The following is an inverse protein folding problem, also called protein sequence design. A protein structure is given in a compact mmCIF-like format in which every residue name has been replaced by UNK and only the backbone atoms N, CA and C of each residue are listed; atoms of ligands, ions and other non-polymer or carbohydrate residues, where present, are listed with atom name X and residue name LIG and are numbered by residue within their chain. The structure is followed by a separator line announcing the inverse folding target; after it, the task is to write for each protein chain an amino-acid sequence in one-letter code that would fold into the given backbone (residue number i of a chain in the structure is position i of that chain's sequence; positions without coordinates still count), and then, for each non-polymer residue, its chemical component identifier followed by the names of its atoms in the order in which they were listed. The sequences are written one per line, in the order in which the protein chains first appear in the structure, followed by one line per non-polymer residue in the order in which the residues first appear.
data_IF_250094305275
#
_entry.id   IF_250094305275
#
_cell.length_a   1.000
_cell.length_b   1.000
_cell.length_c   1.000
_cell.angle_alpha   90.00
_cell.angle_beta   90.00
_cell.angle_gamma   90.00
#
_symmetry.space_group_name_H-M   'P 1'
#
loop_
_entity.id
_entity.type
_entity.pdbx_description
1 polymer ?
#
# COMPACT_ATOMS: atom_id res chain seq x y z
N UNK A 1 -28.45 -22.44 50.26
CA UNK A 1 -27.55 -23.36 50.32
C UNK A 1 -26.87 -23.20 48.94
N UNK A 2 -25.20 -22.20 49.40
CA UNK A 2 -23.96 -22.30 48.48
C UNK A 2 -24.40 -21.37 46.92
N UNK A 3 -24.21 -20.30 46.72
CA UNK A 3 -22.88 -19.78 45.69
C UNK A 3 -22.51 -20.74 44.80
N UNK A 4 -22.33 -20.10 43.29
CA UNK A 4 -20.78 -20.10 42.48
C UNK A 4 -21.13 -18.90 41.62
N UNK A 5 -20.46 -17.66 41.53
CA UNK A 5 -20.16 -17.07 40.76
C UNK A 5 -19.47 -17.60 39.60
N UNK A 6 -19.75 -17.37 38.42
CA UNK A 6 -18.91 -17.32 37.09
C UNK A 6 -18.48 -15.76 36.71
N UNK A 7 -17.26 -15.30 37.57
CA UNK A 7 -16.56 -14.60 37.06
C UNK A 7 -15.50 -14.47 35.65
N UNK A 8 -15.96 -14.02 34.75
CA UNK A 8 -14.51 -13.06 34.11
C UNK A 8 -14.33 -14.50 32.37
N UNK A 9 -14.29 -14.12 31.66
CA UNK A 9 -13.32 -13.50 30.29
C UNK A 9 -13.43 -12.22 29.76
N UNK A 10 -12.81 -11.41 30.09
CA UNK A 10 -12.39 -10.25 29.56
C UNK A 10 -10.94 -10.55 28.61
N UNK A 11 -10.49 -10.67 27.71
CA UNK A 11 -9.38 -10.41 26.96
C UNK A 11 -10.07 -11.40 25.13
N UNK A 12 -10.79 -10.56 24.66
CA UNK A 12 -10.77 -11.22 23.46
C UNK A 12 -10.22 -9.82 22.68
N UNK A 13 -8.68 -9.76 22.52
CA UNK A 13 -7.83 -8.97 21.63
C UNK A 13 -8.34 -8.57 20.28
N UNK A 14 -8.83 -7.44 20.42
CA UNK A 14 -9.44 -6.37 19.32
C UNK A 14 -8.04 -6.51 18.16
N UNK A 15 -7.90 -7.03 17.40
CA UNK A 15 -6.61 -6.39 16.21
C UNK A 15 -6.91 -5.50 16.35
N UNK A 16 -6.41 -4.31 15.96
CA UNK A 16 -6.76 -2.63 15.76
C UNK A 16 -6.72 -3.10 14.14
N UNK A 17 -7.31 -2.62 13.50
CA UNK A 17 -7.59 -2.08 12.24
C UNK A 17 -6.69 -2.31 11.16
N UNK A 18 -6.07 -2.85 9.95
CA UNK A 18 -5.11 -2.71 9.07
C UNK A 18 -3.98 -1.57 9.32
N UNK A 19 -4.90 -0.69 9.05
CA UNK A 19 -4.27 0.68 9.02
C UNK A 19 -4.09 1.64 10.21
N UNK A 20 -4.70 1.20 11.48
CA UNK A 20 -4.25 1.48 12.59
C UNK A 20 -2.80 1.68 12.57
N UNK A 21 -2.96 -0.12 12.44
CA UNK A 21 -1.02 -0.64 12.63
C UNK A 21 0.26 0.41 11.65
N UNK A 22 0.09 0.80 10.49
CA UNK A 22 0.60 1.23 9.61
C UNK A 22 0.46 2.86 10.10
N UNK A 23 -0.61 3.63 10.11
CA UNK A 23 -0.07 4.55 10.96
C UNK A 23 0.66 4.58 11.97
N UNK A 24 0.23 3.86 12.94
CA UNK A 24 1.06 3.79 14.26
C UNK A 24 2.42 3.50 14.06
N UNK A 25 2.64 2.58 13.05
CA UNK A 25 4.47 2.63 12.68
C UNK A 25 5.18 3.66 12.29
N UNK A 26 4.48 4.16 11.47
CA UNK A 26 4.86 5.87 10.49
C UNK A 26 4.49 7.06 11.48
N UNK A 27 3.79 7.09 12.36
CA UNK A 27 4.01 7.93 13.59
C UNK A 27 4.77 8.03 14.61
N UNK A 28 5.48 7.10 14.95
CA UNK A 28 6.84 6.33 15.99
C UNK A 28 8.01 6.73 15.08
N UNK A 29 7.96 6.00 13.50
CA UNK A 29 9.46 6.53 12.95
C UNK A 29 9.24 8.16 13.19
N UNK A 30 8.43 9.14 12.76
CA UNK A 30 8.15 10.32 12.62
C UNK A 30 8.43 10.75 13.75
N UNK A 31 7.96 10.29 15.03
CA UNK A 31 8.48 10.94 16.33
C UNK A 31 9.94 10.90 16.63
N UNK A 32 10.74 9.43 16.20
CA UNK A 32 11.72 9.43 16.49
C UNK A 32 12.88 10.07 15.51
N UNK A 33 12.29 10.69 14.77
CA UNK A 33 13.57 11.79 13.63
C UNK A 33 13.39 13.03 14.41
N UNK A 34 12.13 13.34 14.88
CA UNK A 34 12.04 14.72 15.92
C UNK A 34 13.01 14.29 16.96
N UNK A 35 13.05 13.33 17.69
CA UNK A 35 13.88 13.38 19.29
C UNK A 35 14.96 14.52 19.24
N UNK A 36 15.51 14.88 20.12
CA UNK A 36 16.44 15.38 20.69
C UNK A 36 17.52 14.52 21.64
N UNK A 37 18.32 14.53 22.10
CA UNK A 37 19.90 14.00 22.62
C UNK A 37 19.05 13.58 23.95
N UNK A 38 18.26 14.52 24.48
CA UNK A 38 17.53 14.53 26.07
C UNK A 38 16.52 13.77 26.24
N UNK A 39 15.26 12.99 25.16
CA UNK A 39 14.27 12.97 25.39
C UNK A 39 13.93 11.95 26.60
N UNK A 40 12.66 12.14 26.88
CA UNK A 40 11.91 11.09 27.67
C UNK A 40 11.78 9.99 26.90
N UNK A 41 11.50 8.57 27.00
CA UNK A 41 10.93 7.86 26.38
C UNK A 41 9.38 7.38 26.34
N UNK A 42 9.08 7.98 28.05
CA UNK A 42 7.46 7.78 28.25
C UNK A 42 7.00 8.70 27.87
N UNK A 43 7.46 10.15 27.40
CA UNK A 43 6.71 11.38 26.96
C UNK A 43 6.61 10.43 25.29
N UNK A 44 7.48 10.05 24.77
CA UNK A 44 7.00 9.91 23.13
C UNK A 44 6.14 8.78 22.83
N UNK A 45 6.48 7.74 24.16
CA UNK A 45 5.07 6.58 24.40
C UNK A 45 4.01 7.44 24.30
N UNK A 46 3.37 8.58 25.23
CA UNK A 46 2.32 8.79 25.81
C UNK A 46 1.61 9.43 24.28
N UNK A 47 2.67 10.61 23.67
CA UNK A 47 2.24 11.49 22.93
C UNK A 47 2.18 10.74 21.59
N UNK A 48 2.61 9.75 21.32
CA UNK A 48 2.41 8.45 20.46
C UNK A 48 0.87 7.97 20.41
N UNK A 49 0.30 7.20 21.75
CA UNK A 49 -0.48 6.76 21.82
C UNK A 49 -2.35 8.01 21.94
N UNK A 50 -1.14 8.92 22.45
CA UNK A 50 -2.65 10.02 22.16
C UNK A 50 -2.93 10.22 20.93
N UNK A 51 -2.03 10.92 20.13
CA UNK A 51 -2.62 11.12 18.81
C UNK A 51 -3.01 9.89 18.22
N UNK A 52 -2.37 8.88 18.45
CA UNK A 52 -3.17 7.85 17.84
C UNK A 52 -4.95 7.83 17.80
N UNK A 53 -4.72 7.40 19.37
CA UNK A 53 -6.32 7.43 19.58
C UNK A 53 -6.87 8.38 18.81
N UNK A 54 -6.43 10.17 18.87
CA UNK A 54 -7.56 10.64 18.96
C UNK A 54 -7.81 11.23 17.67
N UNK A 55 -6.72 10.92 17.00
CA UNK A 55 -6.41 11.49 15.22
C UNK A 55 -7.35 10.07 14.47
N UNK A 56 -7.46 8.95 14.99
CA UNK A 56 -8.44 8.26 15.19
C UNK A 56 -9.92 8.23 15.45
N UNK A 57 -10.28 8.74 16.70
CA UNK A 57 -11.37 9.10 16.52
C UNK A 57 -12.25 10.33 16.38
N UNK A 58 -11.45 11.33 15.53
CA UNK A 58 -11.93 12.19 15.54
C UNK A 58 -11.98 12.29 13.60
N UNK A 59 -13.03 13.26 13.24
CA UNK A 59 -13.54 12.94 11.48
C UNK A 59 -12.41 13.98 11.53
N UNK A 60 -10.97 14.11 10.81
CA UNK A 60 -10.35 14.49 10.22
C UNK A 60 -10.02 14.75 8.77
N UNK A 61 -10.28 15.99 8.83
CA UNK A 61 -10.91 16.60 6.41
C UNK A 61 -10.22 17.89 6.72
N UNK A 62 -9.23 18.29 7.71
CA UNK A 62 -8.31 19.26 7.26
C UNK A 62 -6.59 19.23 8.08
N UNK A 63 -6.46 20.05 7.61
CA UNK A 63 -4.78 20.35 7.93
C UNK A 63 -4.69 21.06 10.08
N UNK A 64 -5.97 21.81 9.21
CA UNK A 64 -6.37 22.59 10.90
C UNK A 64 -6.86 21.39 11.98
N UNK A 65 -7.68 20.39 11.93
CA UNK A 65 -7.80 19.54 12.33
C UNK A 65 -7.03 18.65 13.17
N UNK A 66 -5.88 18.73 12.78
CA UNK A 66 -4.74 17.50 13.03
C UNK A 66 -3.87 18.76 14.05
N UNK A 67 -4.01 20.13 13.93
CA UNK A 67 -3.43 21.24 14.69
C UNK A 67 -4.46 21.16 15.98
N UNK A 68 -5.73 20.82 15.78
CA UNK A 68 -6.65 20.92 16.64
C UNK A 68 -6.57 19.75 17.73
N UNK A 69 -5.97 18.86 17.73
CA UNK A 69 -5.97 17.51 17.88
C UNK A 69 -4.68 17.80 18.67
N UNK A 70 -3.60 18.17 18.06
CA UNK A 70 -2.08 18.21 18.94
C UNK A 70 -2.45 19.23 20.00
N UNK A 71 -3.11 20.20 19.92
CA UNK A 71 -2.97 21.64 20.55
C UNK A 71 -4.07 21.14 21.56
N UNK A 72 -5.21 20.31 21.62
CA UNK A 72 -5.58 19.91 22.52
C UNK A 72 -5.66 18.41 23.62
N UNK A 73 -4.85 17.66 23.09
CA UNK A 73 -4.53 16.70 23.80
C UNK A 73 -3.13 16.24 24.03
N UNK A 74 -2.05 17.37 23.14
CA UNK A 74 -0.92 17.09 23.34
C UNK A 74 -0.13 18.17 24.54
N UNK A 75 0.39 17.84 25.73
CA UNK A 75 0.76 19.01 26.37
C UNK A 75 2.34 19.77 25.33
N UNK A 76 2.07 21.13 25.74
CA UNK A 76 3.44 21.51 25.23
C UNK A 76 4.83 21.33 25.45
N UNK A 77 4.97 20.96 26.68
CA UNK A 77 6.23 20.42 27.55
C UNK A 77 6.67 18.77 27.02
N UNK A 78 5.67 18.36 26.24
CA UNK A 78 5.96 16.75 25.96
C UNK A 78 6.21 17.43 24.08
N UNK A 79 5.64 18.04 23.36
CA UNK A 79 6.27 18.63 22.65
C UNK A 79 7.79 18.98 22.77
N UNK A 80 8.41 19.89 23.41
CA UNK A 80 9.80 20.05 23.45
C UNK A 80 10.38 18.77 23.74
N UNK A 81 10.04 17.88 24.23
CA UNK A 81 10.03 16.45 25.02
C UNK A 81 10.71 15.54 23.06
N UNK A 82 10.20 16.10 22.21
CA UNK A 82 10.16 15.90 20.69
C UNK A 82 10.87 16.54 20.05
N UNK A 83 11.80 17.67 20.65
CA UNK A 83 12.39 18.46 20.29
C UNK A 83 11.92 19.39 19.04
N UNK A 84 10.24 19.63 18.99
CA UNK A 84 9.26 20.74 18.73
C UNK A 84 9.84 21.77 19.31
N UNK A 85 10.11 23.10 19.51
CA UNK A 85 10.68 24.01 20.36
C UNK A 85 10.08 25.37 19.82
N UNK A 86 9.56 25.80 18.88
CA UNK A 86 8.77 26.61 17.87
C UNK A 86 7.89 26.69 17.33
N UNK A 87 7.03 27.62 16.81
CA UNK A 87 6.10 27.39 16.02
C UNK A 87 6.26 27.44 14.65
N UNK A 88 7.28 27.38 13.94
CA UNK A 88 7.79 26.65 12.95
C UNK A 88 7.78 25.09 13.26
N UNK A 89 8.46 24.75 14.29
CA UNK A 89 8.70 22.91 14.41
C UNK A 89 7.13 22.43 14.50
N UNK A 90 6.21 23.12 15.34
CA UNK A 90 4.83 22.80 15.37
C UNK A 90 4.14 22.44 14.05
N UNK A 91 4.15 23.58 13.30
CA UNK A 91 3.58 23.94 11.87
C UNK A 91 4.21 22.41 10.97
N UNK A 92 5.74 22.47 11.33
CA UNK A 92 6.28 21.54 10.68
C UNK A 92 5.92 19.81 10.57
N UNK A 93 5.80 19.61 12.03
CA UNK A 93 5.18 18.52 12.63
C UNK A 93 3.96 18.12 12.40
N UNK A 94 2.46 19.04 12.34
CA UNK A 94 1.22 19.21 11.96
C UNK A 94 1.03 18.99 10.77
N UNK A 95 2.42 19.37 9.77
CA UNK A 95 2.29 18.91 8.58
C UNK A 95 2.43 17.88 7.85
N UNK A 96 3.40 17.38 8.71
CA UNK A 96 4.28 15.70 8.28
C UNK A 96 2.99 15.13 9.30
N UNK A 97 2.45 15.02 10.02
CA UNK A 97 1.29 14.20 10.68
C UNK A 97 0.24 14.29 9.63
N UNK A 98 -0.27 15.43 9.27
CA UNK A 98 -1.37 15.72 7.71
C UNK A 98 -1.10 14.76 6.89
N UNK A 99 0.48 14.25 6.09
CA UNK A 99 1.12 13.88 5.40
C UNK A 99 0.42 12.30 4.85
N UNK A 100 1.04 11.85 6.69
CA UNK A 100 0.91 10.77 6.89
C UNK A 100 -0.70 10.19 6.98
N UNK A 101 -1.51 10.72 7.63
CA UNK A 101 -2.97 10.88 7.20
C UNK A 101 -3.67 10.67 5.85
N UNK A 102 -3.02 11.97 5.11
CA UNK A 102 -3.20 11.70 3.61
C UNK A 102 -2.35 10.69 2.79
N UNK A 103 -1.44 9.86 3.03
CA UNK A 103 -0.80 8.85 2.52
C UNK A 103 -1.36 7.97 3.16
N UNK A 104 -2.02 7.49 4.20
CA UNK A 104 -3.21 6.44 4.41
C UNK A 104 -4.65 6.82 4.15
N UNK A 105 -5.09 7.19 3.73
CA UNK A 105 -6.30 7.91 3.59
C UNK A 105 -6.76 7.47 1.83
N UNK A 106 -5.31 7.94 1.30
CA UNK A 106 -5.29 7.67 -0.40
C UNK A 106 -5.18 6.52 -0.38
N UNK A 107 -4.88 5.73 0.85
CA UNK A 107 -5.08 4.12 0.64
C UNK A 107 -6.50 3.60 1.11
N UNK A 108 -7.61 4.62 1.52
CA UNK A 108 -8.64 4.23 2.04
C UNK A 108 -9.81 4.56 1.17
N UNK A 109 -9.38 5.49 0.09
CA UNK A 109 -10.08 6.07 -0.86
C UNK A 109 -10.00 5.57 -2.19
N UNK A 110 -8.67 4.77 -2.39
CA UNK A 110 -8.72 3.19 -2.72
C UNK A 110 -9.47 1.70 -1.43
N UNK A 111 -10.93 2.32 -1.59
CA UNK A 111 -11.74 1.29 -1.24
C UNK A 111 -11.79 0.29 -2.16
N UNK A 112 -11.57 -0.97 -1.17
CA UNK A 112 -11.59 -2.17 -1.52
C UNK A 112 -12.82 -2.79 -2.33
N UNK A 113 -13.47 -1.56 -2.54
CA UNK A 113 -14.34 -1.67 -4.08
C UNK A 113 -13.82 -1.07 -5.25
N UNK A 114 -12.80 -0.26 -5.01
CA UNK A 114 -12.47 0.49 -6.21
C UNK A 114 -11.16 -0.06 -6.77
N UNK A 115 -10.66 -0.87 -6.21
CA UNK A 115 -9.59 -1.87 -6.74
C UNK A 115 -10.13 -3.18 -7.00
N UNK A 116 -11.14 -3.19 -6.90
CA UNK A 116 -12.32 -3.89 -7.47
C UNK A 116 -12.78 -3.38 -8.88
N UNK A 117 -12.79 -2.22 -8.95
CA UNK A 117 -13.78 -1.95 -10.02
C UNK A 117 -12.80 -0.82 -11.17
N UNK A 118 -11.14 0.30 -10.83
CA UNK A 118 -10.62 0.46 -11.66
C UNK A 118 -10.03 -0.81 -12.56
N UNK A 119 -10.22 -2.22 -12.00
CA UNK A 119 -9.96 -3.18 -13.22
C UNK A 119 -11.27 -4.06 -13.73
N UNK A 120 -12.28 -3.07 -13.90
CA UNK A 120 -13.67 -3.55 -14.76
C UNK A 120 -13.65 -2.46 -16.02
N UNK A 121 -12.86 -1.29 -16.26
CA UNK A 121 -13.04 -0.30 -16.90
C UNK A 121 -12.06 -0.18 -18.28
N UNK A 122 -10.67 -0.34 -17.33
CA UNK A 122 -9.55 -0.75 -18.17
C UNK A 122 -9.31 -2.28 -18.38
N UNK A 123 -9.61 -2.58 -19.55
CA UNK A 123 -9.26 -4.03 -19.79
C UNK A 123 -7.88 -4.30 -20.28
N UNK A 124 -7.26 -5.79 -20.04
CA UNK A 124 -6.13 -6.09 -20.27
C UNK A 124 -5.50 -5.40 -21.03
N UNK A 125 -4.02 -4.52 -20.94
CA UNK A 125 -3.39 -3.94 -21.74
C UNK A 125 -3.03 -4.24 -23.15
N UNK A 126 -2.38 -5.54 -23.29
CA UNK A 126 -2.54 -6.60 -24.34
C UNK A 126 -3.94 -6.76 -25.57
N UNK A 127 -4.35 -7.68 -24.23
CA UNK A 127 -5.87 -8.33 -25.13
C UNK A 127 -6.92 -7.71 -25.25
N UNK A 128 -7.02 -6.52 -24.62
CA UNK A 128 -8.41 -5.57 -24.19
C UNK A 128 -9.55 -6.30 -23.46
N UNK A 129 -9.20 -7.51 -23.04
CA UNK A 129 -10.41 -8.06 -22.34
C UNK A 129 -10.14 -7.11 -21.09
N UNK A 130 -11.82 -7.54 -20.60
CA UNK A 130 -12.36 -7.09 -19.18
C UNK A 130 -12.00 -8.59 -18.26
N UNK A 131 -11.13 -8.61 -17.75
CA UNK A 131 -10.67 -9.62 -17.20
C UNK A 131 -9.95 -9.52 -15.72
N UNK A 132 -10.03 -10.45 -15.00
CA UNK A 132 -9.16 -10.07 -13.82
C UNK A 132 -7.48 -9.98 -14.05
N UNK A 133 -6.89 -8.55 -13.47
CA UNK A 133 -5.50 -8.23 -14.43
C UNK A 133 -4.63 -8.49 -13.14
N UNK A 134 -3.48 -8.87 -13.44
CA UNK A 134 -2.18 -8.87 -12.81
C UNK A 134 -1.34 -7.90 -13.24
N UNK A 135 -0.66 -7.79 -12.10
CA UNK A 135 0.56 -6.84 -11.97
C UNK A 135 1.58 -7.06 -13.02
N UNK A 136 1.96 -6.95 -14.01
CA UNK A 136 3.27 -7.58 -14.51
C UNK A 136 4.35 -6.49 -14.87
N UNK A 137 6.14 -6.68 -14.32
CA UNK A 137 7.11 -5.38 -14.01
C UNK A 137 7.53 -6.00 -16.06
N UNK A 138 7.47 -5.02 -16.58
CA UNK A 138 8.08 -4.59 -17.95
C UNK A 138 9.47 -5.41 -18.12
N UNK A 139 10.13 -4.97 -16.78
CA UNK A 139 11.53 -5.18 -16.76
C UNK A 139 11.71 -6.30 -15.51
N UNK A 140 11.66 -7.71 -15.94
CA UNK A 140 11.22 -8.42 -14.82
C UNK A 140 12.25 -8.40 -13.90
N UNK A 141 11.96 -8.25 -12.42
CA UNK A 141 12.38 -8.32 -11.10
C UNK A 141 13.78 -8.63 -10.97
N UNK A 142 13.46 -10.22 -11.51
CA UNK A 142 14.92 -11.13 -11.38
C UNK A 142 16.15 -10.15 -11.88
N UNK A 143 15.83 -9.18 -12.72
CA UNK A 143 16.91 -8.26 -13.70
C UNK A 143 17.63 -7.22 -13.06
N UNK A 144 16.50 -6.43 -12.24
CA UNK A 144 16.48 -5.31 -11.27
C UNK A 144 18.32 -5.15 -11.05
N UNK A 145 18.72 -6.02 -9.91
CA UNK A 145 19.93 -6.19 -9.37
C UNK A 145 21.00 -5.84 -10.61
N UNK A 146 20.66 -6.71 -11.73
CA UNK A 146 21.64 -6.33 -13.24
C UNK A 146 21.27 -4.77 -13.24
N UNK A 147 20.28 -4.38 -13.66
CA UNK A 147 19.83 -3.09 -14.42
C UNK A 147 20.41 -2.01 -13.70
N UNK A 148 20.16 -1.95 -12.55
CA UNK A 148 20.21 -0.77 -11.57
C UNK A 148 22.06 -0.83 -11.69
N UNK A 149 22.89 -1.26 -11.73
CA UNK A 149 24.18 -1.83 -11.85
C UNK A 149 24.77 -0.99 -13.22
N UNK A 150 23.73 -0.95 -14.17
CA UNK A 150 23.95 -0.32 -15.48
C UNK A 150 24.03 0.94 -15.27
N UNK A 151 23.18 1.76 -14.72
CA UNK A 151 22.81 2.85 -14.35
C UNK A 151 21.36 3.24 -14.48
N UNK A 152 20.56 2.12 -14.45
CA UNK A 152 18.87 2.65 -14.42
C UNK A 152 18.26 2.77 -13.02
N UNK A 153 17.52 3.89 -13.27
CA UNK A 153 16.88 3.91 -12.05
C UNK A 153 15.54 3.12 -11.55
N UNK A 154 15.61 3.46 -10.00
CA UNK A 154 14.65 2.60 -9.46
C UNK A 154 13.40 2.34 -10.64
N UNK A 155 12.31 4.11 -10.80
CA UNK A 155 11.64 4.31 -11.52
C UNK A 155 11.14 3.72 -12.55
N UNK A 156 12.34 3.21 -13.39
CA UNK A 156 12.39 2.77 -14.79
C UNK A 156 11.92 1.16 -14.84
N UNK A 157 12.56 0.48 -13.47
CA UNK A 157 12.67 -0.76 -13.50
C UNK A 157 11.38 -1.02 -12.50
N UNK A 158 10.47 -0.23 -12.24
CA UNK A 158 9.33 -0.32 -11.59
C UNK A 158 8.19 -0.15 -12.63
N UNK A 159 8.31 -0.40 -13.99
CA UNK A 159 7.17 0.11 -15.33
C UNK A 159 6.94 -1.14 -14.93
N UNK A 160 5.07 -1.27 -14.50
CA UNK A 160 4.31 -2.18 -14.86
C UNK A 160 3.00 -2.34 -15.79
N UNK A 161 2.78 -3.15 -16.43
CA UNK A 161 1.31 -3.46 -17.32
C UNK A 161 0.73 -4.37 -16.52
N UNK A 162 -0.99 -3.55 -16.16
CA UNK A 162 -1.73 -4.35 -16.27
C UNK A 162 -2.45 -5.19 -16.78
N UNK A 163 -1.91 -6.63 -17.13
CA UNK A 163 -2.39 -7.94 -17.98
C UNK A 163 -3.50 -8.94 -17.25
N UNK A 164 -4.34 -9.15 -18.11
CA UNK A 164 -4.67 -11.14 -17.47
C UNK A 164 -3.94 -12.02 -17.56
N UNK A 165 -3.99 -13.17 -16.57
CA UNK A 165 -3.32 -14.37 -16.60
C UNK A 165 -3.03 -14.71 -17.59
N UNK A 166 -3.75 -15.09 -18.85
CA UNK A 166 -3.69 -15.55 -19.74
C UNK A 166 -2.21 -14.80 -20.66
N UNK A 167 -2.53 -13.50 -20.67
CA UNK A 167 -1.48 -12.73 -21.49
C UNK A 167 0.23 -13.26 -20.61
N UNK A 168 -0.07 -13.02 -19.38
CA UNK A 168 0.99 -12.79 -18.16
C UNK A 168 1.64 -14.33 -18.32
N UNK A 169 0.64 -15.16 -19.10
CA UNK A 169 1.55 -16.80 -19.25
C UNK A 169 1.92 -16.65 -20.25
N UNK A 170 1.21 -16.04 -21.44
CA UNK A 170 2.03 -16.05 -23.23
C UNK A 170 3.46 -15.03 -22.85
N UNK A 171 3.48 -14.32 -22.43
CA UNK A 171 4.37 -13.62 -22.21
C UNK A 171 6.01 -14.26 -21.93
N UNK A 172 5.71 -14.84 -20.61
CA UNK A 172 7.23 -15.34 -20.24
C UNK A 172 7.07 -17.17 -20.66
N UNK A 173 6.24 -17.37 -21.22
CA UNK A 173 6.34 -18.75 -22.60
C UNK A 173 7.12 -18.66 -23.68
N UNK A 174 6.84 -17.06 -24.58
CA UNK A 174 7.38 -16.66 -25.24
C UNK A 174 9.15 -16.53 -24.96
N UNK A 175 9.52 -15.67 -23.95
CA UNK A 175 10.79 -15.37 -23.89
C UNK A 175 10.85 -15.42 -22.55
N UNK A 176 12.49 -15.24 -22.37
CA UNK A 176 12.92 -15.13 -20.88
C UNK A 176 13.39 -13.86 -20.59
N UNK A 177 13.56 -14.12 -18.83
CA UNK A 177 13.45 -12.72 -18.15
C UNK A 177 14.49 -11.59 -19.20
N UNK A 178 16.00 -12.20 -19.68
CA UNK A 178 16.46 -11.43 -20.32
C UNK A 178 16.19 -10.40 -21.38
N UNK A 179 15.58 -11.47 -22.41
CA UNK A 179 15.14 -10.89 -23.53
C UNK A 179 13.70 -9.93 -23.51
N UNK A 180 13.25 -10.42 -22.22
CA UNK A 180 11.90 -9.18 -21.77
C UNK A 180 12.70 -7.97 -21.50
N UNK A 181 13.83 -8.10 -20.43
CA UNK A 181 14.14 -6.70 -20.16
C UNK A 181 15.30 -6.19 -21.12
N UNK A 182 15.58 -6.47 -22.18
CA UNK A 182 16.57 -5.89 -23.34
C UNK A 182 15.25 -5.37 -24.10
N UNK A 183 14.27 -6.24 -25.01
CA UNK A 183 13.67 -5.88 -26.32
C UNK A 183 12.53 -5.82 -26.25
N UNK A 184 11.80 -5.91 -24.93
CA UNK A 184 10.28 -6.19 -24.80
C UNK A 184 10.10 -5.40 -23.54
N UNK A 185 10.47 -3.94 -22.83
CA UNK A 185 10.19 -3.56 -21.21
C UNK A 185 9.37 -2.63 -21.91
N UNK A 186 8.53 -2.38 -22.99
CA UNK A 186 7.21 -1.57 -23.06
C UNK A 186 5.90 -2.36 -23.68
N UNK A 187 4.91 -1.82 -23.16
CA UNK A 187 3.52 -2.83 -23.74
C UNK A 187 3.83 -2.72 -25.35
N UNK A 188 3.90 -1.34 -26.17
CA UNK A 188 4.11 -1.25 -27.74
C UNK A 188 5.31 -2.46 -28.27
N UNK A 189 6.37 -2.48 -27.50
CA UNK A 189 7.28 -3.27 -27.74
C UNK A 189 6.81 -4.66 -27.67
N UNK A 190 5.87 -5.05 -26.98
CA UNK A 190 5.22 -6.59 -26.67
C UNK A 190 3.99 -6.99 -27.99
N UNK A 191 3.26 -5.69 -28.39
CA UNK A 191 2.30 -5.38 -29.13
C UNK A 191 2.69 -5.86 -30.06
N UNK A 192 4.30 -5.08 -30.66
CA UNK A 192 4.98 -5.12 -31.89
C UNK A 192 5.83 -6.32 -32.52
N UNK A 193 5.69 -7.30 -31.75
CA UNK A 193 6.51 -8.91 -31.75
C UNK A 193 5.05 -9.54 -32.52
N UNK A 194 6.02 -10.30 -33.22
CA UNK A 194 4.40 -10.76 -34.28
C UNK A 194 4.05 -12.23 -33.44
N UNK A 195 4.86 -12.91 -32.48
CA UNK A 195 4.54 -14.11 -31.46
C UNK A 195 3.66 -13.67 -30.39
N UNK A 196 4.14 -12.48 -29.81
CA UNK A 196 2.81 -11.83 -28.74
C UNK A 196 1.73 -11.25 -29.58
N UNK A 197 1.88 -10.93 -30.67
CA UNK A 197 1.10 -9.71 -31.09
C UNK A 197 -0.43 -11.27 -32.02
N UNK A 198 0.82 -12.52 -32.68
CA UNK A 198 -0.50 -13.10 -32.91
C UNK A 198 -1.36 -14.07 -31.75
N UNK A 199 -1.14 -14.06 -30.60
CA UNK A 199 -1.09 -14.84 -29.45
C UNK A 199 -2.26 -13.26 -28.78
N UNK A 200 -2.17 -12.39 -29.00
CA UNK A 200 -2.84 -11.12 -28.46
C UNK A 200 -4.04 -11.12 -29.18
N UNK A 201 -3.82 -10.88 -30.62
CA UNK A 201 -5.05 -10.86 -31.75
C UNK A 201 -6.13 -11.91 -31.69
N UNK A 202 -5.28 -13.50 -31.06
CA UNK A 202 -6.23 -14.56 -30.72
C UNK A 202 -7.04 -14.32 -29.66
N UNK A 203 -6.39 -14.04 -28.62
CA UNK A 203 -7.04 -13.67 -27.07
C UNK A 203 -8.19 -13.24 -26.95
N UNK A 204 -8.23 -11.53 -27.60
CA UNK A 204 -8.58 -10.64 -27.84
C UNK A 204 -10.54 -10.85 -28.10
N UNK A 205 -10.87 -11.93 -29.24
CA UNK A 205 -11.48 -12.53 -29.76
C UNK A 205 -12.26 -13.80 -28.85
N UNK A 206 -11.79 -14.08 -27.46
CA UNK A 206 -11.85 -15.07 -27.02
C UNK A 206 -12.70 -14.46 -26.05
N UNK A 207 -13.79 -15.44 -25.36
CA UNK A 207 -14.93 -14.73 -24.70
C UNK A 207 -14.38 -15.03 -23.44
N UNK A 208 -14.25 -13.96 -22.10
CA UNK A 208 -13.83 -14.44 -20.88
C UNK A 208 -15.22 -15.03 -20.37
N UNK A 209 -14.29 -15.99 -19.23
CA UNK A 209 -14.85 -16.99 -18.93
C UNK A 209 -15.74 -16.28 -17.33
N UNK A 210 -16.60 -15.67 -17.55
CA UNK A 210 -17.01 -15.29 -16.39
C UNK A 210 -16.73 -16.29 -15.03
N UNK A 211 -16.16 -15.45 -14.27
CA UNK A 211 -16.19 -16.25 -12.86
C UNK A 211 -16.96 -15.99 -11.88
N UNK A 212 -17.60 -17.33 -11.84
CA UNK A 212 -18.90 -17.54 -10.83
C UNK A 212 -17.61 -17.35 -9.86
N UNK A 213 -17.78 -16.32 -9.01
CA UNK A 213 -18.21 -16.73 -7.33
C UNK A 213 -17.99 -17.73 -6.67
N UNK A 214 -16.43 -17.99 -6.45
CA UNK A 214 -17.11 -19.60 -5.73
C UNK A 214 -15.91 -20.54 -5.51
N UNK A 215 -14.71 -20.26 -6.48
CA UNK A 215 -13.43 -21.01 -6.23
C UNK A 215 -12.35 -19.95 -5.70
N UNK A 216 -12.38 -20.51 -4.29
CA UNK A 216 -11.12 -20.07 -3.13
C UNK A 216 -10.04 -20.85 -3.23
N UNK A 217 -9.13 -19.99 -4.13
CA UNK A 217 -8.27 -20.87 -4.62
C UNK A 217 -6.53 -20.72 -3.35
N UNK A 218 -7.26 -20.85 -2.38
CA UNK A 218 -6.29 -20.48 -0.85
C UNK A 218 -6.30 -22.48 -0.09
N UNK A 219 -7.20 -22.79 -0.72
CA UNK A 219 -7.46 -24.25 -0.04
C UNK A 219 -6.18 -25.19 -0.81
N UNK A 220 -5.43 -24.58 -1.63
CA UNK A 220 -5.09 -25.80 -2.88
C UNK A 220 -3.40 -25.57 -1.79
N UNK A 221 -2.99 -24.85 -1.58
CA UNK A 221 -1.81 -24.61 -0.60
C UNK A 221 -1.59 -24.73 1.42
N UNK A 222 -2.06 -25.70 1.41
CA UNK A 222 -2.30 -26.05 3.05
C UNK A 222 -1.27 -27.51 2.41
N UNK A 223 -0.42 -27.78 2.61
CA UNK A 223 0.65 -28.72 2.91
C UNK A 223 1.16 -29.18 4.70
#
# INVERSE_FOLDING_TARGET
MHDVDDHEDLTGATGLPRQLKVLDCKLRVLMDSCLSSSSQTADVEYVHSTLISELEAEHIVSIEDVFSVIQTFVPEEMLLSLGIEDEDDIELFVSKVWLLLQKERVIQETTDDEVMSMSRESGCELCERAMPLTRHHLRPRAMHKILLKQGMSQDELNICAAICRPCHSAVHRTYDNETLAINFYTVSALLADEKIGKFVRWASKQRGREQKMGHNPLLKYQR
#
